data_IF_395885328692
#
_entry.id   IF_395885328692
#
_cell.length_a   1.000
_cell.length_b   1.000
_cell.length_c   1.000
_cell.angle_alpha   90.00
_cell.angle_beta   90.00
_cell.angle_gamma   90.00
#
_symmetry.space_group_name_H-M   'P 1'
#
loop_
_entity.id
_entity.type
_entity.pdbx_description
1 polymer ?
#
# COMPACT_ATOMS: atom_id res chain seq x y z
N UNK A 1 -7.14 -4.37 -11.65
CA UNK A 1 -7.51 -5.41 -12.38
C UNK A 1 -7.75 -6.28 -10.75
N UNK A 2 -8.94 -7.15 -11.17
CA UNK A 2 -9.29 -7.99 -10.14
C UNK A 2 -8.46 -9.33 -9.48
N UNK A 3 -8.30 -8.97 -7.80
CA UNK A 3 -7.52 -10.19 -6.87
C UNK A 3 -8.42 -11.65 -6.61
N UNK A 4 -9.47 -11.42 -6.58
CA UNK A 4 -10.26 -12.21 -6.34
C UNK A 4 -11.76 -12.12 -6.78
N UNK A 5 -12.61 -13.00 -7.15
CA UNK A 5 -13.68 -12.74 -7.75
C UNK A 5 -14.43 -11.53 -7.48
N UNK A 6 -14.38 -11.15 -5.88
CA UNK A 6 -15.23 -9.80 -5.46
C UNK A 6 -14.92 -9.02 -5.17
N UNK A 7 -13.18 -8.67 -5.50
CA UNK A 7 -11.96 -7.89 -5.32
C UNK A 7 -11.49 -7.41 -6.25
N UNK A 8 -11.27 -5.83 -6.48
CA UNK A 8 -10.36 -5.16 -7.61
C UNK A 8 -9.62 -3.74 -6.75
N UNK A 9 -8.52 -3.60 -7.77
CA UNK A 9 -7.78 -2.84 -8.04
C UNK A 9 -7.67 -1.92 -9.10
N UNK A 10 -7.79 -0.39 -9.52
CA UNK A 10 -8.07 0.35 -10.39
C UNK A 10 -5.95 1.06 -10.08
N UNK A 11 -6.10 1.50 -10.83
CA UNK A 11 -4.63 2.28 -11.49
C UNK A 11 -4.76 3.19 -12.24
N UNK A 12 -5.09 4.30 -12.06
CA UNK A 12 -5.32 5.40 -13.13
C UNK A 12 -3.56 6.33 -13.22
N UNK A 13 -3.67 5.88 -14.52
CA UNK A 13 -2.68 6.93 -15.20
C UNK A 13 -3.21 7.86 -16.29
N UNK A 14 -2.77 9.38 -15.55
CA UNK A 14 -3.57 10.65 -16.45
C UNK A 14 -2.14 11.62 -16.86
N UNK A 15 -1.97 11.81 -17.95
CA UNK A 15 -0.73 12.72 -18.74
C UNK A 15 -1.36 14.35 -18.41
N UNK A 16 -0.52 15.11 -19.07
CA UNK A 16 -0.92 16.65 -19.56
C UNK A 16 -1.13 17.11 -18.06
N UNK A 17 -1.15 16.66 -16.91
CA UNK A 17 -1.54 17.46 -15.85
C UNK A 17 -0.16 18.79 -15.68
N UNK A 18 -0.69 19.50 -15.40
CA UNK A 18 0.39 20.77 -14.65
C UNK A 18 0.72 21.05 -13.66
N UNK A 19 2.05 20.67 -13.92
CA UNK A 19 2.64 20.32 -12.68
C UNK A 19 2.90 21.71 -11.50
N UNK A 20 2.44 22.84 -12.01
CA UNK A 20 2.60 24.02 -12.06
C UNK A 20 1.76 25.04 -10.39
N UNK A 21 0.41 23.76 -10.80
CA UNK A 21 -1.00 24.36 -10.03
C UNK A 21 -1.11 23.16 -9.74
N UNK A 22 -2.07 23.04 -8.24
CA UNK A 22 -3.08 22.16 -7.71
C UNK A 22 -4.17 22.12 -8.85
N UNK A 23 -4.24 20.45 -9.44
CA UNK A 23 -5.23 20.17 -10.23
C UNK A 23 -6.49 18.88 -9.42
N UNK A 24 -7.87 19.83 -9.22
CA UNK A 24 -8.68 18.58 -8.22
C UNK A 24 -9.04 17.48 -9.41
N UNK A 25 -8.99 16.39 -8.54
CA UNK A 25 -9.58 14.98 -9.04
C UNK A 25 -10.69 14.22 -8.85
N UNK A 26 -11.83 13.97 -9.42
CA UNK A 26 -12.90 12.74 -9.08
C UNK A 26 -12.90 11.84 -9.49
N UNK A 27 -13.21 10.43 -8.51
CA UNK A 27 -13.38 9.47 -8.92
C UNK A 27 -14.31 8.53 -8.72
N UNK A 28 -15.23 8.42 -9.10
CA UNK A 28 -16.79 7.83 -8.99
C UNK A 28 -16.76 6.55 -9.51
N UNK A 29 -16.59 5.75 -8.51
CA UNK A 29 -16.95 3.89 -8.30
C UNK A 29 -18.29 3.86 -8.68
N UNK A 30 -19.24 3.52 -9.64
CA UNK A 30 -21.01 2.83 -9.68
C UNK A 30 -20.54 1.45 -9.95
N UNK A 31 -20.60 0.80 -8.53
CA UNK A 31 -21.19 -0.71 -8.59
C UNK A 31 -22.59 -1.06 -9.24
N UNK A 32 -22.15 -2.44 -10.03
CA UNK A 32 -23.45 -3.37 -10.97
C UNK A 32 -23.37 -4.29 -9.60
N UNK A 33 -24.98 -3.91 -9.91
CA UNK A 33 -25.83 -5.33 -8.94
C UNK A 33 -26.61 -5.99 -10.81
N UNK A 34 -26.59 -7.20 -10.38
CA UNK A 34 -27.32 -8.42 -10.77
C UNK A 34 -28.95 -8.01 -10.63
N UNK A 35 -29.62 -7.79 -11.86
CA UNK A 35 -31.05 -8.04 -11.65
C UNK A 35 -31.43 -9.06 -11.56
N UNK A 36 -33.41 -9.35 -11.55
CA UNK A 36 -33.61 -10.46 -11.85
C UNK A 36 -33.91 -11.05 -13.20
N UNK A 37 -33.40 -10.73 -14.00
CA UNK A 37 -32.31 -10.94 -15.16
C UNK A 37 -31.41 -11.66 -15.91
N UNK A 38 -30.86 -11.71 -14.33
CA UNK A 38 -29.17 -12.30 -14.31
C UNK A 38 -28.48 -11.39 -14.98
N UNK A 39 -28.99 -9.63 -15.72
CA UNK A 39 -27.78 -8.74 -16.04
C UNK A 39 -27.41 -7.81 -15.17
N UNK A 40 -25.96 -7.14 -15.31
CA UNK A 40 -25.05 -6.14 -14.62
C UNK A 40 -26.14 -5.28 -14.68
N UNK A 41 -26.86 -4.76 -13.67
CA UNK A 41 -27.14 -2.97 -14.32
C UNK A 41 -26.45 -2.47 -13.19
N UNK A 42 -26.17 -1.01 -13.62
CA UNK A 42 -25.59 0.01 -12.44
C UNK A 42 -26.55 0.32 -11.41
N UNK A 43 -25.82 0.19 -9.99
CA UNK A 43 -26.49 0.37 -9.04
C UNK A 43 -26.14 2.21 -8.49
N UNK A 44 -27.24 3.19 -8.91
CA UNK A 44 -26.82 4.64 -8.60
C UNK A 44 -27.12 4.90 -7.32
N UNK A 45 -28.31 3.99 -6.56
CA UNK A 45 -28.29 4.32 -5.12
C UNK A 45 -26.69 4.11 -4.39
N UNK A 46 -25.84 2.90 -4.49
CA UNK A 46 -24.61 2.95 -4.07
C UNK A 46 -23.39 3.34 -4.55
N UNK A 47 -23.62 4.47 -5.05
CA UNK A 47 -22.37 5.01 -6.36
C UNK A 47 -21.87 5.62 -4.51
N UNK A 48 -20.32 5.74 -5.15
CA UNK A 48 -19.24 6.12 -4.20
C UNK A 48 -18.42 7.32 -4.88
N UNK A 49 -18.04 8.08 -4.13
CA UNK A 49 -16.99 9.76 -4.65
C UNK A 49 -15.76 9.30 -3.59
N UNK A 50 -14.78 9.40 -4.81
CA UNK A 50 -13.31 10.26 -3.79
C UNK A 50 -12.91 11.26 -4.60
N UNK A 51 -12.47 11.80 -4.14
CA UNK A 51 -12.21 13.54 -4.61
C UNK A 51 -10.71 13.85 -3.75
N UNK A 52 -9.88 14.69 -4.51
CA UNK A 52 -8.50 14.36 -4.01
C UNK A 52 -8.14 16.03 -4.97
N UNK A 53 -6.59 16.14 -4.93
CA UNK A 53 -6.13 17.14 -5.20
C UNK A 53 -4.80 16.75 -5.95
N UNK A 54 -4.40 17.05 -7.18
CA UNK A 54 -2.97 16.53 -7.56
C UNK A 54 -2.22 17.95 -7.36
N UNK A 55 -1.64 17.49 -5.98
CA UNK A 55 -0.30 18.90 -5.40
C UNK A 55 0.23 19.54 -6.75
N UNK A 56 0.19 20.72 -6.69
CA UNK A 56 1.69 21.77 -7.31
C UNK A 56 3.13 21.38 -7.06
N UNK A 57 3.76 20.90 -7.90
CA UNK A 57 5.49 20.73 -7.33
C UNK A 57 5.61 21.92 -6.49
N UNK A 58 5.98 21.07 -5.33
CA UNK A 58 7.20 22.16 -4.41
C UNK A 58 8.26 23.20 -5.15
N UNK A 59 8.85 24.13 -4.47
CA UNK A 59 9.60 24.95 -5.31
C UNK A 59 10.85 24.27 -5.02
N UNK A 60 12.05 24.65 -6.31
CA UNK A 60 13.26 23.68 -5.82
C UNK A 60 14.30 23.82 -4.63
N UNK A 61 13.91 25.16 -4.16
CA UNK A 61 14.53 25.41 -2.83
C UNK A 61 14.50 24.69 -1.05
N UNK A 62 13.14 23.79 -1.06
CA UNK A 62 13.17 22.91 0.03
C UNK A 62 12.03 22.32 -0.36
N UNK A 63 12.26 21.25 0.01
CA UNK A 63 11.25 20.07 0.13
C UNK A 63 10.85 19.28 1.36
N UNK A 64 10.21 19.41 1.98
CA UNK A 64 9.63 18.67 3.68
C UNK A 64 8.83 16.93 2.90
N UNK A 65 9.66 16.00 3.33
CA UNK A 65 9.55 14.83 3.12
C UNK A 65 8.74 13.83 4.62
N UNK A 66 7.59 13.76 4.73
CA UNK A 66 6.95 13.12 5.85
C UNK A 66 7.29 11.31 5.69
N UNK A 67 8.25 10.44 6.49
CA UNK A 67 8.23 9.36 6.67
C UNK A 67 7.64 8.71 7.57
N UNK A 68 6.97 7.48 7.29
CA UNK A 68 5.81 6.99 7.97
C UNK A 68 6.33 5.59 7.98
N UNK A 69 6.29 4.35 9.00
CA UNK A 69 6.57 3.71 8.61
C UNK A 69 6.41 2.60 10.37
N UNK A 70 6.19 1.07 9.77
CA UNK A 70 5.46 0.53 10.94
C UNK A 70 4.17 0.44 11.45
N UNK A 71 3.32 0.72 11.11
CA UNK A 71 2.08 1.37 11.48
C UNK A 71 1.15 0.38 12.33
N UNK A 72 1.79 -0.34 13.09
CA UNK A 72 1.08 -1.19 13.94
C UNK A 72 -0.42 -0.48 14.72
N UNK A 73 -1.33 -0.91 14.61
CA UNK A 73 -2.79 -0.43 15.21
C UNK A 73 -2.61 -1.17 16.54
N UNK A 74 -2.50 -1.87 16.93
CA UNK A 74 -2.54 -3.27 18.40
C UNK A 74 -1.42 -3.26 19.13
N UNK A 75 -0.95 -3.04 20.08
CA UNK A 75 0.20 -3.19 20.86
C UNK A 75 0.40 -3.91 21.88
N UNK A 76 -0.79 -4.54 22.22
CA UNK A 76 -1.37 -4.95 23.31
C UNK A 76 -1.76 -3.50 25.03
N UNK A 77 -1.94 -4.36 26.10
CA UNK A 77 -1.71 -3.36 27.48
C UNK A 77 -0.05 -2.60 27.42
N UNK A 78 -0.11 -1.25 27.38
CA UNK A 78 1.10 -0.50 27.72
C UNK A 78 0.35 0.03 29.11
N UNK A 79 1.69 0.39 29.90
CA UNK A 79 1.51 1.64 31.37
C UNK A 79 0.81 2.86 30.79
N UNK A 80 1.43 3.08 29.80
CA UNK A 80 1.24 4.96 29.20
C UNK A 80 -0.53 4.76 28.13
N UNK A 81 -0.65 3.27 27.55
CA UNK A 81 -1.96 3.42 26.86
C UNK A 81 -1.93 1.31 27.40
N UNK A 82 -3.72 1.95 28.22
CA UNK A 82 -4.21 0.74 28.76
C UNK A 82 -4.94 -0.41 28.00
N UNK A 83 -5.56 -0.05 26.24
CA UNK A 83 -6.06 -0.11 25.67
C UNK A 83 -5.18 -0.75 24.42
N UNK A 84 -3.87 -0.14 24.03
CA UNK A 84 -2.79 -0.01 23.28
C UNK A 84 -2.60 -0.22 21.82
N UNK A 85 -4.48 0.58 21.83
CA UNK A 85 -5.03 0.78 20.37
C UNK A 85 -4.81 2.04 19.73
N UNK A 86 -4.23 2.07 18.55
CA UNK A 86 -3.91 3.38 17.84
C UNK A 86 -4.29 3.59 16.21
N UNK A 87 -4.95 2.52 16.00
CA UNK A 87 -6.23 2.44 14.92
C UNK A 87 -7.08 3.53 15.24
N UNK A 88 -7.80 4.64 14.20
CA UNK A 88 -6.90 5.22 13.06
C UNK A 88 -5.67 5.75 12.91
N UNK A 89 -4.77 5.66 14.03
CA UNK A 89 -3.97 6.46 13.57
C UNK A 89 -4.03 8.10 13.42
N UNK A 90 -5.18 8.71 14.11
CA UNK A 90 -5.51 9.92 13.61
C UNK A 90 -4.81 11.14 13.98
N UNK A 91 -3.85 10.85 15.32
CA UNK A 91 -2.79 11.86 15.87
C UNK A 91 -2.02 11.61 14.92
N UNK A 92 -1.29 10.58 14.55
CA UNK A 92 -0.23 10.67 13.51
C UNK A 92 -0.62 11.50 12.41
N UNK A 93 -1.86 10.68 11.63
CA UNK A 93 -1.78 11.98 10.63
C UNK A 93 -1.98 13.24 10.73
N UNK A 94 -2.59 13.74 12.17
CA UNK A 94 -2.28 15.38 11.94
C UNK A 94 -1.14 15.63 12.33
N UNK A 95 -0.18 15.15 13.04
CA UNK A 95 1.02 15.79 13.13
C UNK A 95 1.86 16.07 11.87
N UNK A 96 2.02 14.69 11.08
CA UNK A 96 2.29 14.88 9.80
C UNK A 96 1.55 15.89 9.13
N UNK A 97 -0.07 16.36 8.65
CA UNK A 97 -0.31 17.52 8.05
C UNK A 97 0.39 18.59 8.81
N UNK A 98 0.40 19.00 9.76
CA UNK A 98 0.59 20.12 10.38
C UNK A 98 2.29 20.27 10.47
N UNK A 99 3.31 19.11 9.83
CA UNK A 99 4.23 19.61 9.42
C UNK A 99 4.40 20.20 7.55
N UNK A 100 3.48 20.33 6.84
CA UNK A 100 2.91 20.69 5.71
C UNK A 100 3.90 19.91 4.60
N UNK A 101 3.87 18.38 4.83
CA UNK A 101 4.95 17.79 3.78
C UNK A 101 4.54 18.32 1.97
N UNK A 102 5.69 18.18 1.55
CA UNK A 102 5.41 18.28 0.02
C UNK A 102 5.22 16.62 -0.77
N UNK A 103 5.80 15.91 0.38
CA UNK A 103 5.75 14.44 -0.07
C UNK A 103 5.91 12.84 0.77
N UNK A 104 4.37 12.35 0.75
CA UNK A 104 4.83 11.64 1.81
C UNK A 104 5.51 9.85 1.57
N UNK A 105 6.36 9.60 2.05
CA UNK A 105 6.80 8.45 2.59
C UNK A 105 6.87 7.31 3.23
N UNK A 106 5.65 6.23 2.82
CA UNK A 106 5.17 4.99 3.29
C UNK A 106 6.92 3.95 3.04
N UNK A 107 7.36 3.54 4.08
CA UNK A 107 8.11 2.97 4.23
C UNK A 107 8.62 1.94 4.78
N UNK A 108 7.53 1.03 4.47
CA UNK A 108 7.16 -0.14 4.85
C UNK A 108 6.37 -0.28 6.37
N UNK A 109 5.82 -1.25 6.48
CA UNK A 109 5.10 -2.17 7.24
C UNK A 109 3.68 -1.29 7.50
N UNK A 110 3.36 -1.20 6.05
CA UNK A 110 1.54 -0.21 6.57
C UNK A 110 0.38 -1.18 7.07
N UNK A 111 1.09 -2.52 7.16
CA UNK A 111 -0.22 -3.40 7.77
C UNK A 111 0.79 -4.06 8.57
N UNK A 112 0.16 -4.84 9.43
CA UNK A 112 0.95 -6.27 10.27
C UNK A 112 -0.07 -7.71 10.06
N UNK A 113 0.23 -8.35 9.56
CA UNK A 113 -0.81 -9.75 9.40
C UNK A 113 -1.77 -10.29 10.50
N UNK A 114 -0.91 -9.91 11.82
CA UNK A 114 -1.55 -10.47 12.64
C UNK A 114 -2.50 -9.64 13.51
N UNK A 115 -2.33 -8.24 13.02
CA UNK A 115 -2.92 -6.92 13.96
C UNK A 115 -3.96 -6.30 13.92
N UNK A 116 -4.77 -6.31 14.72
CA UNK A 116 -6.42 -6.17 15.48
C UNK A 116 -6.81 -7.60 14.81
N UNK A 117 -6.79 -8.23 13.66
CA UNK A 117 -7.58 -9.43 13.42
C UNK A 117 -6.39 -10.63 13.05
N UNK A 118 -6.78 -11.72 13.51
CA UNK A 118 -6.01 -13.25 13.52
C UNK A 118 -5.16 -13.16 11.78
N UNK A 119 -3.94 -13.42 11.19
CA UNK A 119 -3.14 -13.89 10.05
C UNK A 119 -4.57 -14.37 8.97
N UNK A 120 -4.59 -14.14 7.97
CA UNK A 120 -4.82 -15.48 7.29
C UNK A 120 -3.99 -15.85 6.19
N UNK A 121 -3.84 -16.77 6.01
CA UNK A 121 -2.53 -17.50 4.83
C UNK A 121 -3.31 -18.03 4.42
N UNK A 122 -4.21 -19.46 4.11
CA UNK A 122 -4.53 -20.13 3.32
C UNK A 122 -6.08 -20.15 3.45
N UNK A 123 -7.00 -20.66 2.67
CA UNK A 123 -6.05 -20.85 1.02
C UNK A 123 -6.22 -18.96 0.71
N UNK A 124 -5.44 -19.37 -0.07
CA UNK A 124 -4.98 -17.90 -1.04
C UNK A 124 -5.64 -16.63 -1.22
N UNK A 125 -6.68 -17.10 -1.47
CA UNK A 125 -8.31 -16.52 -1.65
C UNK A 125 -8.97 -15.78 -0.48
N UNK A 126 -8.58 -16.29 0.99
CA UNK A 126 -8.77 -15.81 1.79
C UNK A 126 -7.61 -15.09 2.51
N UNK A 127 -6.56 -15.30 2.31
CA UNK A 127 -5.17 -14.59 2.36
C UNK A 127 -5.56 -13.07 1.58
N UNK A 128 -5.59 -13.15 0.39
CA UNK A 128 -5.74 -11.93 -0.68
C UNK A 128 -7.08 -10.70 -0.04
N UNK A 129 -7.69 -11.67 0.61
CA UNK A 129 -9.18 -10.70 1.27
C UNK A 129 -8.60 -10.16 2.49
N UNK A 130 -7.78 -10.77 3.35
CA UNK A 130 -7.65 -10.48 4.47
C UNK A 130 -6.31 -9.30 4.31
N UNK A 131 -5.66 -9.13 3.41
CA UNK A 131 -4.65 -8.44 2.88
C UNK A 131 -5.26 -7.11 2.81
N UNK A 132 -6.57 -7.18 1.89
CA UNK A 132 -7.12 -6.13 1.36
C UNK A 132 -7.63 -5.47 1.83
N UNK A 133 -8.12 -6.28 3.19
CA UNK A 133 -8.99 -5.66 4.74
C UNK A 133 -8.47 -4.37 5.02
N UNK A 134 -7.00 -5.28 5.60
CA UNK A 134 -5.80 -4.30 6.14
C UNK A 134 -5.42 -3.48 5.16
N UNK A 135 -4.83 -3.58 4.25
CA UNK A 135 -4.74 -2.64 3.48
C UNK A 135 -5.93 -1.31 2.96
N UNK A 136 -6.93 -1.63 3.13
CA UNK A 136 -8.03 -0.56 3.69
C UNK A 136 -8.14 0.03 4.50
N UNK A 137 -7.65 -0.44 5.78
CA UNK A 137 -7.41 0.40 7.18
C UNK A 137 -6.26 1.11 6.89
N UNK A 138 -5.24 0.77 6.27
CA UNK A 138 -4.05 1.62 5.89
C UNK A 138 -4.84 3.06 5.30
N UNK A 139 -5.21 2.75 4.16
CA UNK A 139 -6.11 3.60 3.53
C UNK A 139 -7.23 4.75 4.23
N UNK A 140 -7.51 4.40 4.99
CA UNK A 140 -8.61 4.99 6.05
C UNK A 140 -7.76 5.86 6.71
N UNK A 141 -6.65 5.34 7.41
CA UNK A 141 -5.76 6.29 8.45
C UNK A 141 -5.19 7.17 7.79
N UNK A 142 -5.09 6.74 6.61
CA UNK A 142 -4.52 8.19 5.87
C UNK A 142 -4.75 8.87 4.76
N UNK A 143 -5.97 8.67 4.42
CA UNK A 143 -6.53 8.68 3.53
C UNK A 143 -6.91 10.67 2.90
N UNK A 144 -6.57 10.86 4.12
CA UNK A 144 -7.03 12.61 4.14
C UNK A 144 -5.70 13.13 3.58
N UNK A 145 -4.58 12.41 3.93
CA UNK A 145 -3.06 13.08 3.09
C UNK A 145 -2.98 12.79 2.11
N UNK A 146 -3.11 11.50 1.77
CA UNK A 146 -2.76 10.36 -0.13
C UNK A 146 -3.49 11.39 -0.81
N UNK A 147 -5.13 11.74 -0.52
CA UNK A 147 -5.74 12.12 -1.33
C UNK A 147 -5.13 13.70 -1.85
N UNK A 148 -4.33 13.81 -0.97
CA UNK A 148 -3.59 15.71 -1.39
C UNK A 148 -2.05 15.30 -1.91
N UNK A 149 -1.60 14.99 -1.29
CA UNK A 149 -0.20 14.75 -1.21
C UNK A 149 0.01 13.33 -2.07
N UNK A 150 1.37 13.49 -3.26
CA UNK A 150 1.74 12.88 -3.55
C UNK A 150 2.29 11.87 -2.54
N UNK A 151 2.49 10.75 -3.00
CA UNK A 151 2.68 9.73 -2.23
C UNK A 151 3.85 8.58 -2.80
N UNK A 152 5.05 8.16 -2.26
CA UNK A 152 5.87 6.94 -2.46
C UNK A 152 5.35 5.63 -1.15
N UNK A 153 5.10 4.40 -1.67
CA UNK A 153 4.72 3.30 -0.77
C UNK A 153 5.35 2.09 -1.18
N UNK A 154 6.20 1.53 -0.55
CA UNK A 154 7.07 0.67 -0.77
C UNK A 154 6.50 -0.51 0.36
N UNK A 155 6.65 -1.48 0.52
CA UNK A 155 5.99 -2.89 1.04
C UNK A 155 7.96 -3.22 1.77
N UNK A 156 7.68 -4.01 3.28
CA UNK A 156 8.40 -4.33 4.23
C UNK A 156 7.90 -5.69 4.09
N UNK A 157 8.60 -6.35 5.85
CA UNK A 157 8.27 -7.81 5.52
C UNK A 157 7.17 -8.05 6.19
N UNK A 158 6.19 -7.58 7.22
CA UNK A 158 4.64 -7.51 7.12
C UNK A 158 3.94 -7.28 6.13
N UNK A 159 3.99 -6.62 5.56
CA UNK A 159 3.38 -6.37 4.47
C UNK A 159 3.07 -7.37 3.37
N UNK A 160 4.05 -8.60 3.39
CA UNK A 160 4.12 -9.74 2.69
C UNK A 160 3.95 -11.09 3.44
N UNK A 161 3.38 -10.60 4.91
CA UNK A 161 3.17 -11.83 6.15
C UNK A 161 4.18 -12.63 5.78
N UNK A 162 5.33 -11.88 6.06
CA UNK A 162 6.73 -12.65 6.47
C UNK A 162 7.16 -11.68 7.31
N UNK A 163 8.08 -11.98 8.74
CA UNK A 163 8.50 -10.75 9.61
C UNK A 163 10.23 -10.58 9.56
N UNK A 164 10.57 -11.25 8.19
CA UNK A 164 11.97 -11.44 7.74
C UNK A 164 12.41 -11.73 6.38
N UNK A 165 12.10 -10.64 5.73
CA UNK A 165 12.48 -10.97 3.99
C UNK A 165 13.71 -10.64 3.77
N UNK A 166 14.50 -11.53 3.62
CA UNK A 166 16.13 -11.37 3.02
C UNK A 166 16.25 -11.30 1.66
N UNK A 167 16.32 -10.00 1.06
CA UNK A 167 15.77 -10.51 -0.29
C UNK A 167 16.83 -11.51 -1.45
N UNK A 168 17.38 -12.37 -1.24
CA UNK A 168 17.34 -13.47 -1.68
C UNK A 168 16.87 -13.83 -2.80
N UNK A 169 16.80 -13.03 -3.86
CA UNK A 169 15.79 -13.02 -4.95
C UNK A 169 14.86 -13.28 -5.57
N UNK A 170 14.39 -13.12 -4.45
CA UNK A 170 12.54 -13.36 -4.40
C UNK A 170 12.13 -14.97 -4.30
N UNK A 171 13.22 -15.61 -3.70
CA UNK A 171 13.38 -17.12 -3.38
C UNK A 171 12.39 -17.50 -1.88
N UNK A 172 11.70 -18.60 -2.38
CA UNK A 172 10.61 -19.15 -1.32
C UNK A 172 11.69 -18.98 0.37
N UNK A 173 11.72 -18.87 1.40
CA UNK A 173 11.94 -19.37 2.44
C UNK A 173 11.78 -21.24 2.19
N UNK A 174 13.19 -21.49 2.96
CA UNK A 174 13.10 -22.83 3.10
C UNK A 174 12.19 -23.24 4.05
N UNK A 175 11.62 -24.49 3.72
CA UNK A 175 10.54 -25.32 4.57
C UNK A 175 11.06 -25.86 5.74
N UNK A 176 11.39 -25.63 6.88
CA UNK A 176 12.58 -26.63 7.87
C UNK A 176 11.45 -27.05 8.63
N UNK A 177 10.42 -26.85 9.25
CA UNK A 177 9.42 -27.16 9.98
C UNK A 177 9.59 -26.58 11.35
N UNK A 178 10.44 -25.46 11.09
CA UNK A 178 10.46 -24.96 12.60
C UNK A 178 9.94 -23.63 12.21
N UNK A 179 9.16 -23.22 12.64
CA UNK A 179 7.94 -21.85 12.93
C UNK A 179 8.67 -20.85 13.77
N UNK A 180 9.83 -20.51 14.96
CA UNK A 180 10.08 -19.96 15.49
C UNK A 180 11.72 -19.29 14.90
N UNK A 181 11.90 -20.12 13.30
CA UNK A 181 13.17 -19.06 12.83
C UNK A 181 12.81 -18.43 11.74
N UNK A 182 12.78 -17.08 11.97
CA UNK A 182 11.96 -16.39 11.18
C UNK A 182 13.16 -15.43 9.90
N UNK A 183 14.60 -15.96 10.72
CA UNK A 183 15.80 -15.33 10.27
C UNK A 183 16.45 -16.29 8.90
N UNK A 184 15.58 -17.30 7.93
CA UNK A 184 16.53 -18.13 6.73
C UNK A 184 16.22 -17.06 5.75
N UNK A 185 15.99 -15.80 5.57
CA UNK A 185 15.65 -15.73 3.99
C UNK A 185 14.68 -16.10 3.26
N UNK A 186 13.81 -15.02 2.25
CA UNK A 186 12.79 -15.37 1.20
C UNK A 186 11.24 -14.95 1.83
N UNK A 187 10.70 -15.40 0.79
CA UNK A 187 8.97 -15.03 0.99
C UNK A 187 8.23 -16.33 1.38
N UNK A 188 7.63 -16.01 2.93
CA UNK A 188 6.42 -17.08 3.41
C UNK A 188 5.38 -17.35 2.32
N UNK A 189 4.63 -16.14 1.62
CA UNK A 189 3.75 -16.17 1.31
C UNK A 189 4.17 -16.91 -0.23
N UNK A 190 2.94 -17.49 -1.40
CA UNK A 190 3.50 -17.47 -2.77
C UNK A 190 3.65 -16.05 -3.68
N UNK A 191 3.95 -16.41 -4.67
CA UNK A 191 4.61 -15.13 -5.28
C UNK A 191 3.03 -14.28 -5.76
N UNK A 192 2.37 -15.26 -6.25
CA UNK A 192 0.73 -14.37 -6.03
C UNK A 192 0.27 -13.43 -5.17
N UNK A 193 0.50 -13.82 -3.97
CA UNK A 193 0.18 -13.12 -2.78
C UNK A 193 1.13 -12.03 -3.23
N UNK A 194 2.37 -11.78 -3.16
CA UNK A 194 3.27 -10.78 -2.96
C UNK A 194 3.23 -9.68 -3.97
N UNK A 195 3.02 -10.49 -5.39
CA UNK A 195 2.56 -9.50 -6.31
C UNK A 195 1.18 -9.25 -5.85
N UNK A 196 0.54 -9.71 -5.54
CA UNK A 196 -0.53 -8.81 -4.85
C UNK A 196 -0.76 -7.35 -3.99
N UNK A 197 0.69 -7.69 -2.74
CA UNK A 197 0.75 -6.54 -2.30
C UNK A 197 1.54 -5.32 -3.40
N UNK A 198 2.65 -6.02 -4.14
CA UNK A 198 3.16 -5.10 -4.80
C UNK A 198 2.57 -3.73 -5.66
N UNK A 199 0.96 -4.72 -6.28
CA UNK A 199 -0.11 -4.23 -7.15
C UNK A 199 -0.58 -2.58 -6.62
N UNK A 200 -0.98 -3.32 -5.27
CA UNK A 200 -1.56 -2.41 -4.79
C UNK A 200 -1.02 -1.50 -3.80
N UNK A 201 0.94 -1.78 -3.55
CA UNK A 201 1.43 -0.11 -2.64
C UNK A 201 2.31 0.32 -3.74
N UNK A 202 2.79 -0.54 -4.76
CA UNK A 202 3.90 0.49 -5.57
C UNK A 202 3.59 0.24 -7.39
N UNK A 203 2.88 -0.19 -7.69
CA UNK A 203 2.14 0.11 -9.08
C UNK A 203 1.79 1.56 -9.83
N UNK A 204 1.38 2.68 -8.53
CA UNK A 204 1.73 3.41 -9.10
C UNK A 204 3.31 4.33 -8.71
N UNK A 205 4.12 3.77 -8.84
CA UNK A 205 5.19 4.37 -9.25
C UNK A 205 5.83 4.25 -10.59
N UNK A 206 6.79 5.16 -11.29
CA UNK A 206 7.08 4.99 -12.30
C UNK A 206 7.58 3.44 -12.55
N UNK A 207 7.62 3.27 -13.89
CA UNK A 207 8.09 1.41 -14.35
C UNK A 207 9.08 0.97 -13.67
N UNK A 208 9.46 -0.43 -13.33
CA UNK A 208 11.10 -0.51 -12.76
C UNK A 208 12.05 -0.42 -13.80
N UNK A 209 13.46 -0.30 -13.56
CA UNK A 209 14.46 -0.57 -14.08
C UNK A 209 14.71 -1.65 -13.95
N UNK A 210 15.49 -2.41 -15.02
CA UNK A 210 15.79 -3.77 -15.38
C UNK A 210 14.75 -4.43 -15.57
N UNK A 211 14.85 -6.06 -14.82
CA UNK A 211 13.85 -6.76 -14.89
C UNK A 211 12.77 -6.79 -14.16
N UNK A 212 11.49 -6.78 -14.90
CA UNK A 212 10.16 -6.45 -14.77
C UNK A 212 10.00 -7.41 -13.24
N UNK A 213 10.65 -8.86 -13.49
CA UNK A 213 10.10 -9.80 -12.76
C UNK A 213 11.56 -10.58 -12.20
N UNK A 214 11.60 -11.24 -10.86
CA UNK A 214 12.28 -12.29 -10.29
C UNK A 214 12.26 -13.98 -11.15
N UNK A 215 13.07 -14.90 -11.09
CA UNK A 215 13.34 -15.71 -11.47
C UNK A 215 11.70 -16.83 -10.44
N UNK A 216 11.34 -16.00 -9.74
CA UNK A 216 9.91 -16.91 -9.21
C UNK A 216 8.93 -16.45 -9.41
N UNK A 217 8.63 -15.50 -10.44
CA UNK A 217 8.04 -14.75 -10.92
C UNK A 217 7.38 -13.19 -10.28
N UNK A 218 7.91 -12.54 -8.50
CA UNK A 218 8.09 -11.89 -8.19
C UNK A 218 8.39 -10.46 -8.77
N UNK A 219 7.48 -9.50 -8.92
CA UNK A 219 7.17 -8.45 -9.21
C UNK A 219 8.34 -7.67 -8.62
N UNK A 220 9.38 -7.07 -9.47
CA UNK A 220 10.41 -5.64 -9.05
C UNK A 220 9.76 -4.42 -9.45
N UNK A 221 10.25 -4.02 -8.27
CA UNK A 221 9.54 -2.26 -8.13
C UNK A 221 10.77 -1.18 -8.14
N UNK A 222 12.04 -1.08 -7.80
CA UNK A 222 12.95 -0.34 -8.01
C UNK A 222 12.73 0.72 -9.40
N UNK A 223 12.65 1.89 -8.78
CA UNK A 223 12.38 2.52 -10.05
C UNK A 223 13.29 4.11 -9.43
N UNK A 224 13.30 5.14 -10.08
CA UNK A 224 13.53 6.88 -10.03
C UNK A 224 12.41 7.39 -9.92
N UNK A 225 12.56 8.43 -9.64
CA UNK A 225 11.40 9.21 -9.43
C UNK A 225 11.86 11.23 -9.38
N UNK A 226 11.15 11.49 -9.73
CA UNK A 226 11.82 13.23 -9.94
C UNK A 226 10.40 13.67 -9.08
N UNK A 227 10.81 14.62 -7.74
CA UNK A 227 9.52 15.63 -7.46
C UNK A 227 10.31 16.79 -6.99
N UNK A 228 9.71 18.41 -6.84
CA UNK A 228 10.01 18.96 -6.32
C UNK A 228 11.68 19.37 -6.98
N UNK A 229 12.60 19.25 -7.42
CA UNK A 229 13.78 19.29 -7.98
C UNK A 229 15.32 18.58 -8.11
N UNK A 230 14.43 17.34 -6.38
CA UNK A 230 14.85 16.20 -6.09
C UNK A 230 14.80 15.11 -7.21
N UNK A 231 15.84 13.88 -7.26
CA UNK A 231 15.61 12.82 -7.69
C UNK A 231 15.53 11.56 -6.58
N UNK A 232 15.01 10.67 -6.58
CA UNK A 232 15.06 10.18 -5.99
C UNK A 232 15.17 8.59 -6.51
N UNK A 233 16.07 7.69 -5.87
CA UNK A 233 16.18 6.03 -6.31
C UNK A 233 15.26 5.43 -5.21
N UNK A 234 14.16 5.00 -5.59
CA UNK A 234 13.55 3.70 -4.70
C UNK A 234 14.10 2.49 -4.59
N UNK A 235 14.17 1.54 -3.81
CA UNK A 235 14.90 0.41 -3.57
C UNK A 235 14.04 -0.35 -3.34
N UNK A 236 13.90 -1.84 -4.03
CA UNK A 236 13.31 -2.93 -3.59
C UNK A 236 14.39 -4.06 -3.23
N UNK A 237 14.34 -3.20 -1.75
CA UNK A 237 15.55 -4.07 -0.63
C UNK A 237 15.41 -5.85 -0.05
N UNK A 238 13.95 -5.82 -0.49
CA UNK A 238 13.62 -7.36 -0.03
C UNK A 238 12.93 -8.12 -0.95
#
# INVERSE_FOLDING_TARGET
APFVRSSATFHFAVDGIDATRETPFRVRYVPRRINAAGEGVADLAAVAVYEGVVAARPSEDAMTIAVVNCQKSFTGDLRWNEQGLWFPHAAVARHVAAQEPHLLYFAGDQIYEGDLTPAITAPIKDALLDYLHKWYRHGWSFGELTRRLPSVVVPDDHDVYHGNVWGNAGVREPETGDLTVQDRGGYKMPPEFVNAVHRTQVEHLPAPRGEPTLEVGITTYHTTLSWGGGSFAVLADR
#
